data_IF_112802797606
#
_entry.id   IF_112802797606
#
_cell.length_a   1.000
_cell.length_b   1.000
_cell.length_c   1.000
_cell.angle_alpha   90.00
_cell.angle_beta   90.00
_cell.angle_gamma   90.00
#
_symmetry.space_group_name_H-M   'P 1'
#
loop_
_entity.id
_entity.type
_entity.pdbx_description
1 polymer ?
#
# COMPACT_ATOMS: atom_id res chain seq x y z
N UNK A 1 -28.39 3.37 -10.74
CA UNK A 1 -26.89 3.55 -10.94
C UNK A 1 -26.23 3.22 -10.08
N UNK A 2 -26.04 1.71 -10.03
CA UNK A 2 -25.42 1.07 -8.68
C UNK A 2 -24.17 2.40 -8.43
N UNK A 3 -23.71 2.95 -7.33
CA UNK A 3 -22.47 3.55 -6.62
C UNK A 3 -21.60 2.51 -6.31
N UNK A 4 -20.04 3.22 -6.73
CA UNK A 4 -19.17 2.53 -6.94
C UNK A 4 -18.84 1.87 -5.41
N UNK A 5 -18.93 2.21 -4.75
CA UNK A 5 -19.35 1.47 -3.34
C UNK A 5 -20.13 0.33 -2.88
N UNK A 6 -21.58 0.18 -3.70
CA UNK A 6 -22.70 -0.48 -3.24
C UNK A 6 -21.56 -1.56 -4.14
N UNK A 7 -21.36 -1.74 -5.42
CA UNK A 7 -20.71 -2.69 -6.41
C UNK A 7 -19.51 -3.39 -5.16
N UNK A 8 -18.67 -2.53 -5.21
CA UNK A 8 -17.52 -2.70 -3.88
C UNK A 8 -18.27 -3.72 -2.54
N UNK A 9 -19.06 -3.29 -1.65
CA UNK A 9 -19.58 -3.58 -1.01
C UNK A 9 -19.98 -5.39 -1.07
N UNK A 10 -21.04 -5.49 -1.89
CA UNK A 10 -20.89 -6.62 -2.87
C UNK A 10 -19.52 -7.65 -2.88
N UNK A 11 -19.03 -7.32 -4.25
CA UNK A 11 -17.96 -8.10 -4.18
C UNK A 11 -16.61 -8.38 -2.63
N UNK A 12 -17.00 -7.35 -1.96
CA UNK A 12 -16.32 -8.09 -0.75
C UNK A 12 -17.25 -8.96 0.24
N UNK A 13 -18.25 -9.36 -0.35
CA UNK A 13 -18.55 -10.98 0.25
C UNK A 13 -18.24 -12.07 -0.37
N UNK A 14 -17.22 -12.15 -1.55
CA UNK A 14 -16.57 -12.90 -2.01
C UNK A 14 -15.27 -13.41 -1.48
N UNK A 15 -15.23 -14.53 -0.88
CA UNK A 15 -13.80 -14.51 -0.36
C UNK A 15 -12.82 -14.78 -1.17
N UNK A 16 -12.69 -14.65 -2.24
CA UNK A 16 -11.96 -14.97 -3.32
C UNK A 16 -11.11 -13.20 -3.97
N UNK A 17 -12.04 -12.83 -4.23
CA UNK A 17 -12.04 -11.75 -4.25
C UNK A 17 -11.43 -10.69 -2.90
N UNK A 18 -12.03 -10.75 -1.91
CA UNK A 18 -11.96 -10.39 -0.25
C UNK A 18 -10.11 -10.92 -0.94
N UNK A 19 -9.98 -12.23 -0.76
CA UNK A 19 -8.52 -12.26 -0.27
C UNK A 19 -7.47 -11.57 -1.50
N UNK A 20 -7.72 -11.55 -2.55
CA UNK A 20 -6.71 -11.03 -3.51
C UNK A 20 -6.82 -9.29 -3.24
N UNK A 21 -7.83 -8.51 -3.12
CA UNK A 21 -7.71 -7.42 -2.85
C UNK A 21 -6.93 -7.28 -1.45
N UNK A 22 -6.89 -7.91 -0.15
CA UNK A 22 -6.09 -7.42 0.78
C UNK A 22 -4.65 -7.52 0.56
N UNK A 23 -4.62 -9.04 -0.27
CA UNK A 23 -3.15 -9.67 -1.15
C UNK A 23 -2.49 -8.22 -1.57
N UNK A 24 -2.99 -7.48 -2.52
CA UNK A 24 -2.75 -6.19 -3.19
C UNK A 24 -2.88 -5.27 -2.22
N UNK A 25 -3.79 -4.82 -1.32
CA UNK A 25 -3.79 -3.35 -0.61
C UNK A 25 -2.29 -3.77 0.48
N UNK A 26 -1.69 -4.98 0.52
CA UNK A 26 -0.21 -4.66 1.44
C UNK A 26 0.61 -4.10 0.58
N UNK A 27 0.43 -4.49 -0.43
CA UNK A 27 1.79 -3.73 -1.57
C UNK A 27 1.74 -2.40 -2.00
N UNK A 28 0.48 -2.12 -1.93
CA UNK A 28 0.14 -0.87 -2.38
C UNK A 28 0.42 0.29 -1.29
N UNK A 29 -0.08 -0.49 -0.30
CA UNK A 29 0.20 0.85 1.32
C UNK A 29 1.39 1.12 1.63
N UNK A 30 2.17 -0.04 1.65
CA UNK A 30 4.05 -0.16 1.26
C UNK A 30 4.33 0.71 0.86
N UNK A 31 4.03 0.49 -0.76
CA UNK A 31 4.74 1.77 -1.53
C UNK A 31 4.42 2.82 -1.06
N UNK A 32 2.93 3.65 -0.58
CA UNK A 32 2.42 4.64 -0.31
C UNK A 32 3.56 5.23 1.06
N UNK A 33 3.89 4.20 1.87
CA UNK A 33 4.68 4.44 2.81
C UNK A 33 5.72 4.99 2.17
N UNK A 34 6.61 4.24 1.78
CA UNK A 34 8.06 4.29 1.40
C UNK A 34 8.16 5.79 0.45
N UNK A 35 7.20 6.03 -0.37
CA UNK A 35 6.88 7.24 -1.60
C UNK A 35 6.84 7.97 -0.43
N UNK A 36 5.92 8.21 0.73
CA UNK A 36 5.83 9.58 1.39
C UNK A 36 6.96 9.67 2.23
N UNK A 37 7.59 8.69 3.15
CA UNK A 37 8.67 8.75 3.74
C UNK A 37 9.83 9.62 3.50
N UNK A 38 10.00 8.67 1.97
CA UNK A 38 11.25 9.27 1.29
C UNK A 38 11.09 10.62 0.82
N UNK A 39 10.23 11.25 0.51
CA UNK A 39 10.06 12.06 0.05
C UNK A 39 10.04 13.77 1.32
N UNK A 40 8.86 12.81 2.44
CA UNK A 40 9.62 13.99 3.94
C UNK A 40 10.74 14.18 4.41
N UNK A 41 11.90 12.72 4.08
CA UNK A 41 13.20 12.65 4.20
C UNK A 41 14.16 13.59 3.09
N UNK A 42 13.35 14.21 2.06
CA UNK A 42 14.13 15.13 0.83
C UNK A 42 14.77 14.14 0.06
N UNK A 43 14.85 12.97 0.20
CA UNK A 43 15.93 11.65 -1.02
C UNK A 43 15.26 11.76 -2.04
N UNK A 44 16.35 11.60 -3.14
CA UNK A 44 15.54 10.95 -4.26
C UNK A 44 15.45 9.48 -4.49
N UNK A 45 15.10 9.10 -5.36
CA UNK A 45 14.70 7.26 -5.43
C UNK A 45 16.24 7.03 -5.76
N UNK A 46 16.91 7.78 -6.25
CA UNK A 46 18.34 7.06 -6.61
C UNK A 46 19.17 7.29 -4.78
N UNK A 47 19.47 8.25 -4.25
CA UNK A 47 20.03 8.59 -2.96
C UNK A 47 19.05 7.61 -1.38
N UNK A 48 17.79 7.06 -1.90
CA UNK A 48 17.14 5.77 -1.37
C UNK A 48 18.08 4.79 -1.45
N UNK A 49 17.98 4.46 -2.88
CA UNK A 49 18.49 3.06 -3.35
C UNK A 49 20.20 3.02 -3.09
N UNK A 50 20.92 4.01 -2.86
CA UNK A 50 22.27 4.00 -2.12
C UNK A 50 22.32 3.66 -1.02
N UNK A 51 21.60 4.27 -0.47
CA UNK A 51 21.41 4.09 1.47
C UNK A 51 21.18 2.47 1.48
N UNK A 52 20.31 2.36 0.66
CA UNK A 52 19.81 0.83 0.31
C UNK A 52 20.38 -0.39 0.38
N UNK A 53 21.66 0.28 -0.40
CA UNK A 53 22.51 -1.04 -0.99
C UNK A 53 21.59 -1.75 -2.28
N UNK A 54 21.17 -0.57 -2.82
CA UNK A 54 20.01 -1.21 -3.83
C UNK A 54 20.06 -0.52 -5.12
N UNK A 55 19.61 -0.59 -6.29
CA UNK A 55 19.45 0.69 -7.53
C UNK A 55 18.49 1.12 -7.88
N UNK A 56 18.21 2.59 -8.39
CA UNK A 56 16.81 3.11 -8.52
C UNK A 56 15.87 2.64 -8.65
N UNK A 57 15.74 1.25 -9.98
CA UNK A 57 15.13 0.99 -10.58
C UNK A 57 14.14 -0.10 -9.80
N UNK A 58 14.74 -0.14 -8.73
CA UNK A 58 13.71 -1.24 -7.87
C UNK A 58 12.89 -0.76 -6.85
N UNK A 59 13.69 0.98 -6.83
CA UNK A 59 12.78 1.77 -5.53
C UNK A 59 11.74 2.11 -6.78
N UNK A 60 12.00 2.61 -7.39
CA UNK A 60 10.86 2.79 -8.46
C UNK A 60 10.15 2.32 -8.70
N UNK A 61 9.89 0.56 -8.74
CA UNK A 61 9.40 -0.60 -8.58
C UNK A 61 8.35 -0.40 -7.48
N UNK A 62 9.07 -0.82 -6.31
CA UNK A 62 8.37 -0.64 -5.11
C UNK A 62 7.68 0.37 -5.04
N UNK A 63 8.04 1.60 -4.76
CA UNK A 63 7.64 2.76 -4.83
C UNK A 63 5.66 2.68 -5.59
N UNK A 64 5.89 1.86 -6.77
CA UNK A 64 4.74 1.83 -7.96
C UNK A 64 3.97 0.32 -7.51
N UNK A 65 3.93 0.03 -6.84
CA UNK A 65 3.91 -1.38 -6.00
C UNK A 65 3.85 -2.79 -7.31
N UNK A 66 4.55 -2.08 -8.07
CA UNK A 66 4.78 -3.40 -9.50
C UNK A 66 5.79 -4.48 -8.99
N UNK A 67 6.47 -4.86 -8.39
CA UNK A 67 6.92 -5.78 -7.74
C UNK A 67 6.88 -5.94 -6.21
N UNK A 68 6.96 -7.56 -6.18
CA UNK A 68 6.31 -8.04 -4.61
C UNK A 68 7.65 -7.76 -3.71
N UNK A 69 7.81 -7.00 -2.89
CA UNK A 69 9.12 -7.26 -2.06
C UNK A 69 9.41 -8.13 -0.98
N UNK A 70 10.46 -8.54 -0.87
CA UNK A 70 10.41 -9.70 0.36
C UNK A 70 10.62 -8.99 1.53
N UNK A 71 10.16 -9.11 2.93
CA UNK A 71 10.47 -8.60 3.78
C UNK A 71 12.16 -8.40 4.10
N UNK A 72 12.83 -8.80 4.06
CA UNK A 72 14.22 -8.47 3.70
C UNK A 72 14.59 -7.28 3.21
N UNK A 73 13.99 -7.20 1.48
CA UNK A 73 14.34 -5.58 1.05
C UNK A 73 13.31 -4.75 1.82
N UNK A 74 12.15 -5.12 2.44
CA UNK A 74 11.20 -4.20 2.76
C UNK A 74 12.02 -3.93 4.18
N UNK A 75 12.83 -4.55 5.22
CA UNK A 75 13.95 -4.09 5.80
C UNK A 75 14.76 -3.69 5.72
N UNK A 76 15.64 -3.56 4.79
CA UNK A 76 16.57 -2.64 4.02
C UNK A 76 16.31 -1.23 3.45
N UNK A 77 15.11 -0.92 3.05
CA UNK A 77 14.36 -0.07 2.81
C UNK A 77 14.39 0.69 3.78
N UNK A 78 13.25 0.40 5.38
CA UNK A 78 12.65 1.02 6.15
C UNK A 78 14.15 1.04 7.44
N UNK A 79 15.56 0.70 7.20
CA UNK A 79 17.03 1.14 7.52
C UNK A 79 17.00 2.18 6.77
N UNK A 80 17.55 2.40 5.64
CA UNK A 80 17.74 3.23 4.73
C UNK A 80 16.91 4.87 4.89
N UNK A 81 15.89 4.76 5.50
CA UNK A 81 14.99 5.99 5.37
C UNK A 81 15.21 5.91 7.47
N UNK A 82 15.33 5.44 8.09
CA UNK A 82 15.78 4.93 9.73
C UNK A 82 13.89 5.34 10.17
N UNK A 83 13.49 4.22 9.42
CA UNK A 83 12.16 4.18 9.76
C UNK A 83 11.95 2.47 10.76
N UNK A 84 10.64 2.41 11.38
CA UNK A 84 10.65 0.84 12.04
C UNK A 84 9.41 -0.13 11.03
N UNK A 85 9.67 -1.36 10.92
CA UNK A 85 8.83 -1.90 10.16
C UNK A 85 7.33 -3.00 11.48
N UNK A 86 6.63 -2.68 11.01
CA UNK A 86 5.66 -3.25 12.52
C UNK A 86 4.07 -4.52 11.41
N UNK A 87 4.49 -5.50 11.33
CA UNK A 87 3.48 -5.99 10.73
C UNK A 87 2.59 -6.90 11.90
N UNK A 88 1.78 -6.63 11.37
CA UNK A 88 0.32 -7.53 12.50
C UNK A 88 -0.37 -8.45 11.82
N UNK A 89 -1.32 -9.36 12.66
CA UNK A 89 -2.05 -10.40 11.18
C UNK A 89 -3.01 -9.62 12.41
N UNK A 90 -4.51 -10.05 11.61
CA UNK A 90 -5.65 -10.12 12.49
C UNK A 90 -6.50 -10.69 11.53
N UNK A 91 -7.70 -11.00 12.21
CA UNK A 91 -8.84 -12.13 11.89
C UNK A 91 -9.37 -11.45 11.23
N UNK A 92 -10.14 -12.22 9.72
CA UNK A 92 -10.61 -11.45 8.49
C UNK A 92 -12.05 -11.13 8.88
N UNK A 93 -12.70 -11.50 10.02
CA UNK A 93 -14.16 -11.21 10.29
C UNK A 93 -13.76 -9.43 10.74
N UNK A 94 -12.59 -8.86 11.32
CA UNK A 94 -12.71 -7.69 11.54
C UNK A 94 -12.03 -6.94 10.36
N UNK A 95 -11.43 -7.67 9.61
CA UNK A 95 -11.40 -6.17 8.46
C UNK A 95 -12.37 -6.52 7.52
N UNK A 96 -13.22 -7.41 7.60
CA UNK A 96 -14.98 -7.24 6.54
C UNK A 96 -15.67 -6.32 7.23
N UNK A 97 -15.41 -6.40 8.56
CA UNK A 97 -16.31 -5.24 8.94
C UNK A 97 -15.83 -3.91 9.59
N UNK A 98 -14.49 -3.80 9.32
CA UNK A 98 -14.40 -2.19 8.88
C UNK A 98 -14.20 -1.88 7.17
N UNK A 99 -13.86 -2.84 6.20
CA UNK A 99 -14.52 -2.30 5.29
C UNK A 99 -16.19 -2.58 4.77
N UNK A 100 -16.90 -3.06 5.50
CA UNK A 100 -18.38 -2.52 5.75
C UNK A 100 -18.60 -1.29 5.95
N UNK A 101 -17.89 -0.93 7.07
CA UNK A 101 -18.27 0.36 8.09
C UNK A 101 -17.70 1.52 7.60
N UNK A 102 -16.43 1.76 6.66
CA UNK A 102 -15.72 2.91 6.02
C UNK A 102 -16.72 2.70 5.04
N UNK A 103 -17.57 2.61 4.13
CA UNK A 103 -18.70 2.82 3.83
C UNK A 103 -19.77 3.69 3.96
N UNK A 104 -19.13 4.20 5.58
CA UNK A 104 -20.40 4.89 5.73
C UNK A 104 -19.81 6.18 6.85
N UNK A 105 -18.54 5.81 6.66
CA UNK A 105 -17.77 7.46 7.51
C UNK A 105 -17.02 7.80 6.98
N UNK A 106 -17.64 9.16 6.14
CA UNK A 106 -16.71 10.17 5.65
C UNK A 106 -15.13 10.42 5.83
N UNK A 107 -14.42 10.38 4.81
CA UNK A 107 -13.37 11.22 4.69
C UNK A 107 -12.40 11.71 5.69
N UNK A 108 -11.78 10.76 6.76
CA UNK A 108 -10.98 11.82 7.63
C UNK A 108 -9.52 10.41 8.04
N UNK A 109 -8.58 10.59 7.20
CA UNK A 109 -7.18 10.13 7.54
C UNK A 109 -7.15 8.65 7.00
N UNK A 110 -7.16 8.41 5.47
CA UNK A 110 -6.24 7.83 4.53
C UNK A 110 -6.37 8.60 3.32
N UNK A 111 -5.17 8.97 2.71
CA UNK A 111 -5.15 9.72 1.11
C UNK A 111 -5.65 8.03 0.34
N UNK A 112 -6.41 7.73 0.15
CA UNK A 112 -6.92 6.37 -0.85
C UNK A 112 -7.19 7.95 -2.14
N UNK A 113 -5.76 7.84 -2.55
CA UNK A 113 -6.13 8.40 -3.98
C UNK A 113 -6.52 8.16 -5.26
N UNK A 114 -7.94 8.20 -5.73
CA UNK A 114 -8.46 6.75 -6.43
C UNK A 114 -7.89 7.21 -7.64
N UNK A 115 -7.41 8.19 -7.80
CA UNK A 115 -6.70 8.45 -9.53
C UNK A 115 -5.68 7.02 -9.76
N UNK A 116 -5.83 6.78 -9.82
CA UNK A 116 -4.94 5.25 -10.38
C UNK A 116 -4.31 6.20 -12.10
N UNK A 117 -3.55 6.50 -12.16
CA UNK A 117 -2.53 7.23 -13.30
C UNK A 117 -3.03 5.76 -14.90
N UNK A 118 -3.91 6.09 -15.09
CA UNK A 118 -4.12 5.65 -16.81
C UNK A 118 -2.45 5.78 -17.64
N UNK A 119 -2.00 4.92 -17.37
CA UNK A 119 -0.39 4.66 -18.08
C UNK A 119 -0.56 4.86 -19.35
N UNK A 120 -0.95 5.81 -20.14
CA UNK A 120 -0.70 5.53 -21.76
C UNK A 120 0.81 5.50 -21.92
#
# INVERSE_FOLDING_TARGET
>A
MNDINDLLKEKFQDEDFLREYLHQAIFYKLADEILLMRKQRGLTQQELAEKAGTVQAVVSRLENASVKASLETVAKIAEALGAAVEVHLRPLEDVKEEIASQGVRQQKNVPVDISAPTHA
#
